data_IF_871425068559
#
_entry.id   IF_871425068559
#
_cell.length_a   1.000
_cell.length_b   1.000
_cell.length_c   1.000
_cell.angle_alpha   90.00
_cell.angle_beta   90.00
_cell.angle_gamma   90.00
#
_symmetry.space_group_name_H-M   'P 1'
#
loop_
_entity.id
_entity.type
_entity.pdbx_description
1 polymer ?
#
# COMPACT_ATOMS: atom_id res chain seq x y z
N UNK A 1 -15.66 0.04 27.59
CA UNK A 1 -15.20 -1.05 27.25
C UNK A 1 -15.61 -0.75 26.02
N UNK A 2 -15.02 -0.50 24.54
CA UNK A 2 -16.54 -0.44 23.28
C UNK A 2 -16.23 -1.99 22.68
N UNK A 3 -17.58 -1.99 22.73
CA UNK A 3 -18.12 -3.55 22.44
C UNK A 3 -18.32 -3.68 20.88
N UNK A 4 -16.69 -3.51 19.93
CA UNK A 4 -17.24 -3.62 19.16
C UNK A 4 -17.62 -4.88 18.19
N UNK A 5 -17.39 -5.98 18.63
CA UNK A 5 -18.02 -7.18 18.59
C UNK A 5 -19.65 -6.91 18.13
N UNK A 6 -20.36 -6.39 19.13
CA UNK A 6 -21.81 -6.19 19.02
C UNK A 6 -21.72 -5.24 17.51
N UNK A 7 -20.96 -4.38 17.02
CA UNK A 7 -21.21 -3.48 15.26
C UNK A 7 -21.40 -4.79 14.62
N UNK A 8 -20.37 -5.82 14.56
CA UNK A 8 -20.20 -6.85 13.85
C UNK A 8 -22.09 -7.80 13.45
N UNK A 9 -22.48 -7.82 14.97
CA UNK A 9 -23.71 -8.72 14.35
C UNK A 9 -24.61 -7.85 13.99
N UNK A 10 -24.38 -6.52 14.02
CA UNK A 10 -25.77 -5.94 13.35
C UNK A 10 -25.42 -4.97 12.30
N UNK A 11 -24.15 -5.03 11.87
CA UNK A 11 -23.81 -4.73 10.42
C UNK A 11 -23.15 -5.59 10.16
N UNK A 12 -22.86 -6.77 9.14
CA UNK A 12 -22.35 -8.14 9.21
C UNK A 12 -21.58 -7.54 7.85
N UNK A 13 -21.65 -6.27 7.10
CA UNK A 13 -20.93 -6.39 5.54
C UNK A 13 -21.12 -4.67 5.90
N UNK A 14 -20.14 -4.03 5.26
CA UNK A 14 -20.21 -2.31 5.01
C UNK A 14 -19.49 -2.35 3.48
N UNK A 15 -19.82 -1.22 3.26
CA UNK A 15 -19.62 -0.07 1.94
C UNK A 15 -17.93 0.33 2.45
N UNK A 16 -18.10 0.78 3.56
CA UNK A 16 -16.82 1.66 3.97
C UNK A 16 -16.74 2.01 5.32
N UNK A 17 -15.74 1.20 6.06
CA UNK A 17 -14.64 1.76 7.23
C UNK A 17 -14.16 2.70 7.41
N UNK A 18 -14.74 3.76 7.96
CA UNK A 18 -13.84 5.58 7.97
C UNK A 18 -13.16 5.78 9.59
N UNK A 19 -12.47 5.27 9.46
CA UNK A 19 -11.63 5.52 11.40
C UNK A 19 -10.84 7.24 10.98
N UNK A 20 -11.34 8.10 11.59
CA UNK A 20 -11.10 9.36 11.98
C UNK A 20 -9.77 9.63 12.70
N UNK A 21 -9.10 10.94 12.26
CA UNK A 21 -8.24 11.18 12.76
C UNK A 21 -8.31 11.55 14.67
N UNK A 22 -9.46 12.06 15.02
CA UNK A 22 -9.83 12.31 16.30
C UNK A 22 -9.62 10.81 17.21
N UNK A 23 -10.00 9.75 16.37
CA UNK A 23 -9.96 8.61 17.08
C UNK A 23 -8.55 7.93 17.95
N UNK A 24 -8.25 7.40 19.03
CA UNK A 24 -7.12 6.67 20.09
C UNK A 24 -6.40 5.56 18.99
N UNK A 25 -5.15 5.95 19.41
CA UNK A 25 -3.95 4.87 18.75
C UNK A 25 -4.54 3.02 19.02
N UNK A 26 -5.26 3.32 19.88
CA UNK A 26 -5.84 1.59 20.61
C UNK A 26 -7.18 1.76 19.51
N UNK A 27 -8.23 2.35 20.03
CA UNK A 27 -9.27 1.82 19.25
C UNK A 27 -9.27 1.89 17.35
N UNK A 28 -8.00 2.61 17.03
CA UNK A 28 -7.90 2.55 15.73
C UNK A 28 -7.44 0.96 15.59
N UNK A 29 -6.51 0.82 16.23
CA UNK A 29 -5.95 -0.36 15.85
C UNK A 29 -6.63 -1.53 15.94
N UNK A 30 -7.84 -1.66 16.74
CA UNK A 30 -9.15 -2.41 17.43
C UNK A 30 -9.85 -2.08 16.48
N UNK A 31 -10.43 -1.25 16.42
CA UNK A 31 -11.25 -0.76 15.08
C UNK A 31 -11.04 -1.92 13.84
N UNK A 32 -9.64 -1.33 13.31
CA UNK A 32 -9.17 -1.80 11.69
C UNK A 32 -8.77 -3.33 11.90
N UNK A 33 -8.65 -3.81 13.25
CA UNK A 33 -8.40 -5.67 13.23
C UNK A 33 -9.48 -6.33 13.16
N UNK A 34 -10.84 -5.63 13.56
CA UNK A 34 -12.03 -6.43 14.12
C UNK A 34 -13.07 -6.26 12.84
N UNK A 35 -12.92 -4.92 12.51
CA UNK A 35 -14.07 -4.23 11.64
C UNK A 35 -13.43 -3.89 10.10
N UNK A 36 -12.40 -4.25 9.59
CA UNK A 36 -11.92 -3.94 8.48
C UNK A 36 -12.34 -5.45 7.42
N UNK A 37 -12.17 -6.74 7.76
CA UNK A 37 -12.45 -7.90 7.45
C UNK A 37 -14.26 -7.97 6.65
N UNK A 38 -15.18 -6.97 7.06
CA UNK A 38 -16.20 -6.39 6.91
C UNK A 38 -15.95 -5.35 5.95
N UNK A 39 -15.61 -4.76 5.73
CA UNK A 39 -15.46 -3.42 5.05
C UNK A 39 -15.03 -3.93 3.32
N UNK A 40 -15.47 -3.59 2.42
CA UNK A 40 -14.96 -3.11 0.93
C UNK A 40 -14.37 -2.35 1.11
N UNK A 41 -13.93 -1.19 1.97
CA UNK A 41 -13.39 0.08 1.66
C UNK A 41 -12.53 0.17 2.82
N UNK A 42 -11.71 0.24 3.56
CA UNK A 42 -11.26 0.70 5.30
C UNK A 42 -10.78 2.15 4.80
N UNK A 43 -10.71 3.24 5.65
CA UNK A 43 -10.07 4.37 5.06
C UNK A 43 -9.33 4.71 6.88
N UNK A 44 -7.65 5.09 7.19
CA UNK A 44 -7.52 5.39 8.13
C UNK A 44 -6.99 6.79 8.11
N UNK A 45 -7.39 7.40 9.35
CA UNK A 45 -6.93 9.19 8.78
C UNK A 45 -5.33 9.46 9.90
N UNK A 46 -5.40 8.91 10.62
CA UNK A 46 -4.09 8.80 11.44
C UNK A 46 -2.98 7.98 11.67
N UNK A 47 -1.61 8.06 11.49
CA UNK A 47 -0.70 6.95 11.09
C UNK A 47 -0.38 6.79 13.10
N UNK A 48 -0.88 5.46 12.98
CA UNK A 48 -0.76 4.27 14.56
C UNK A 48 0.21 3.92 14.71
N UNK A 49 1.25 3.77 13.94
CA UNK A 49 2.42 3.09 13.58
C UNK A 49 3.63 3.59 14.42
N UNK A 50 3.99 3.46 14.72
CA UNK A 50 5.60 3.37 15.52
C UNK A 50 6.67 2.73 14.98
N UNK A 51 7.77 3.88 14.79
CA UNK A 51 9.48 3.70 13.77
C UNK A 51 9.96 2.18 13.42
N UNK A 52 9.04 0.73 13.88
CA UNK A 52 10.05 -0.16 14.01
C UNK A 52 8.94 -1.49 13.69
N UNK A 53 8.17 -2.02 14.01
CA UNK A 53 7.47 -3.05 13.08
C UNK A 53 5.91 -3.05 12.96
N UNK A 54 4.97 -2.23 13.19
CA UNK A 54 3.46 -2.32 13.32
C UNK A 54 2.81 -2.86 11.73
N UNK A 55 3.17 -1.81 10.79
CA UNK A 55 2.01 -1.73 9.29
C UNK A 55 2.17 -2.83 8.50
N UNK A 56 3.58 -3.43 9.15
CA UNK A 56 3.42 -5.33 8.10
C UNK A 56 2.08 -6.33 8.31
N UNK A 57 1.66 -5.67 9.70
CA UNK A 57 0.22 -6.53 9.78
C UNK A 57 -0.88 -6.38 9.47
N UNK A 58 -0.42 -5.12 9.47
CA UNK A 58 -2.17 -4.51 8.99
C UNK A 58 -2.38 -4.50 7.31
N UNK A 59 -0.70 -4.03 6.89
CA UNK A 59 -0.82 -4.71 5.31
C UNK A 59 -1.44 -6.52 5.03
N UNK A 60 -0.45 -7.45 5.76
CA UNK A 60 -0.60 -8.34 5.62
C UNK A 60 -2.26 -9.33 5.62
N UNK A 61 -3.12 -8.59 6.23
CA UNK A 61 -4.28 -8.90 6.36
C UNK A 61 -5.21 -8.85 4.73
N UNK A 62 -5.79 -9.95 4.01
CA UNK A 62 -6.82 -9.80 2.98
C UNK A 62 -8.03 -9.32 3.01
N UNK A 63 -7.53 -8.18 2.26
CA UNK A 63 -8.36 -6.92 2.26
C UNK A 63 -8.37 -6.44 1.14
N UNK A 64 -9.93 -6.01 0.58
CA UNK A 64 -10.01 -5.40 -0.67
C UNK A 64 -9.27 -4.26 -1.20
N UNK A 65 -9.63 -3.34 -0.09
CA UNK A 65 -9.34 -1.64 -0.33
C UNK A 65 -8.76 -0.93 1.17
N UNK A 66 -7.73 -0.63 1.12
CA UNK A 66 -7.67 0.46 2.34
C UNK A 66 -6.66 1.31 1.89
N UNK A 67 -6.71 2.67 2.01
CA UNK A 67 -6.11 3.84 2.34
C UNK A 67 -5.41 4.61 3.92
N UNK A 68 -4.22 4.32 4.10
CA UNK A 68 -3.60 5.25 5.14
C UNK A 68 -3.18 6.89 4.85
N UNK A 69 -4.26 7.60 5.42
CA UNK A 69 -4.05 8.77 5.30
C UNK A 69 -3.57 9.62 6.32
N UNK A 70 -2.84 10.44 6.65
CA UNK A 70 -1.94 10.95 7.46
C UNK A 70 -0.80 12.15 7.13
N UNK A 71 -1.23 13.51 7.08
CA UNK A 71 -0.41 14.55 6.25
C UNK A 71 0.77 14.88 7.48
N UNK A 72 0.23 15.06 9.24
CA UNK A 72 0.99 15.16 9.77
C UNK A 72 2.43 14.63 9.70
N UNK A 73 1.88 13.02 10.04
CA UNK A 73 2.66 11.67 10.72
C UNK A 73 3.21 11.19 9.19
N UNK A 74 4.16 11.24 8.57
CA UNK A 74 4.98 10.26 7.61
C UNK A 74 4.55 8.77 7.89
N UNK A 75 4.17 8.19 7.08
CA UNK A 75 4.16 6.22 6.99
C UNK A 75 5.44 6.03 6.89
N UNK A 76 6.41 5.58 8.35
CA UNK A 76 7.37 4.76 7.67
C UNK A 76 7.49 3.39 7.20
N UNK A 77 7.86 2.96 6.17
CA UNK A 77 7.83 1.80 5.49
C UNK A 77 9.14 1.40 4.50
N UNK A 78 9.23 0.23 5.28
CA UNK A 78 10.66 -0.81 4.94
C UNK A 78 9.88 -1.57 3.95
N UNK A 79 11.46 -2.19 3.36
CA UNK A 79 10.60 -3.40 2.11
C UNK A 79 10.01 -4.49 2.42
N UNK A 80 10.35 -4.86 3.61
CA UNK A 80 9.18 -6.12 3.67
C UNK A 80 7.95 -5.59 4.19
N UNK A 81 7.58 -4.60 4.08
CA UNK A 81 6.09 -3.79 4.70
C UNK A 81 5.37 -4.32 3.22
N UNK A 82 5.52 -3.67 2.60
CA UNK A 82 5.64 -3.95 0.55
C UNK A 82 5.47 -5.31 0.82
N UNK A 83 6.66 -6.10 0.78
CA UNK A 83 6.65 -7.58 0.36
C UNK A 83 5.64 -8.39 1.33
N UNK A 84 5.23 -8.05 2.20
CA UNK A 84 4.48 -8.73 2.61
C UNK A 84 2.85 -8.47 2.70
N UNK A 85 2.08 -7.14 1.87
CA UNK A 85 1.36 -6.27 1.49
C UNK A 85 0.19 -7.33 0.60
N UNK A 86 -1.14 -7.47 1.34
CA UNK A 86 -1.97 -8.48 1.07
C UNK A 86 -3.19 -7.85 0.51
N UNK A 87 -3.02 -6.36 0.28
CA UNK A 87 -4.41 -6.05 0.29
C UNK A 87 -4.58 -5.87 -1.12
N UNK A 88 -5.74 -5.71 -1.99
CA UNK A 88 -6.09 -5.26 -3.01
C UNK A 88 -6.16 -4.44 -4.04
N UNK A 89 -6.15 -2.88 -3.25
CA UNK A 89 -5.89 -1.81 -3.41
C UNK A 89 -5.52 -0.91 -2.35
N UNK A 90 -4.54 -0.86 -2.34
CA UNK A 90 -3.09 -0.25 -1.52
C UNK A 90 -2.97 1.43 -1.52
N UNK A 91 -3.62 2.36 -0.80
CA UNK A 91 -3.18 4.08 -0.94
C UNK A 91 -2.70 3.99 0.80
N UNK A 92 -1.46 4.80 0.64
CA UNK A 92 -0.78 5.66 1.65
C UNK A 92 -0.50 6.97 1.22
N UNK A 93 -1.11 7.64 1.97
CA UNK A 93 -0.82 8.90 1.73
C UNK A 93 0.38 9.59 3.02
N UNK A 94 1.82 10.12 1.81
CA UNK A 94 3.01 10.75 3.26
C UNK A 94 3.44 9.61 3.27
N UNK A 95 3.37 8.26 2.81
CA UNK A 95 4.93 7.35 2.92
C UNK A 95 6.30 8.37 2.73
N UNK A 96 7.17 7.18 3.74
CA UNK A 96 8.36 7.59 3.99
C UNK A 96 9.14 5.98 3.63
N UNK A 97 9.56 6.10 2.13
CA UNK A 97 10.80 5.06 1.92
C UNK A 97 11.69 5.35 1.21
N UNK A 98 13.01 4.93 1.18
CA UNK A 98 13.81 5.85 0.48
C UNK A 98 13.82 4.89 -1.14
N UNK A 99 14.20 5.58 -2.01
CA UNK A 99 14.67 4.85 -3.40
C UNK A 99 15.12 3.76 -3.66
N UNK A 100 16.16 3.54 -3.15
CA UNK A 100 17.19 1.78 -2.35
C UNK A 100 16.41 1.17 -2.74
N UNK A 101 14.95 1.21 -1.50
CA UNK A 101 14.20 0.25 -0.61
C UNK A 101 12.89 0.05 -1.91
N UNK A 102 12.77 1.00 -2.33
CA UNK A 102 11.71 1.03 -3.73
C UNK A 102 12.03 0.63 -4.75
N UNK A 103 13.37 0.46 -5.42
CA UNK A 103 13.86 -0.17 -6.16
C UNK A 103 14.39 -1.77 -5.98
N UNK A 104 15.01 -1.81 -4.87
CA UNK A 104 15.03 -2.95 -4.36
C UNK A 104 13.60 -4.16 -4.15
N UNK A 105 12.40 -3.11 -3.76
CA UNK A 105 11.08 -3.94 -4.02
C UNK A 105 10.99 -4.23 -5.43
N UNK A 106 10.82 -3.56 -6.17
CA UNK A 106 10.20 -4.11 -7.87
C UNK A 106 11.46 -4.58 -8.59
N UNK A 107 12.81 -4.73 -8.01
CA UNK A 107 13.96 -5.80 -8.45
C UNK A 107 13.31 -7.45 -8.17
N UNK A 108 12.88 -7.37 -6.91
CA UNK A 108 12.20 -8.23 -6.01
C UNK A 108 11.31 -8.91 -6.66
N UNK A 109 9.99 -8.16 -6.82
CA UNK A 109 9.59 -8.88 -8.00
C UNK A 109 9.24 -9.10 -9.20
N UNK A 110 10.13 -8.50 -9.67
CA UNK A 110 10.89 -8.67 -11.49
C UNK A 110 11.11 -10.28 -10.97
N UNK A 111 12.18 -10.87 -10.08
CA UNK A 111 12.69 -12.23 -9.79
C UNK A 111 11.50 -13.10 -9.74
N UNK A 112 10.62 -12.89 -9.41
CA UNK A 112 9.08 -13.79 -9.29
C UNK A 112 9.40 -14.56 -7.64
N UNK A 113 10.31 -14.35 -7.23
CA UNK A 113 10.91 -15.64 -5.75
C UNK A 113 9.69 -14.80 -4.73
N UNK A 114 8.29 -14.20 -4.64
CA UNK A 114 7.05 -13.85 -3.65
C UNK A 114 6.05 -14.11 -4.69
N UNK A 115 5.32 -14.69 -3.64
CA UNK A 115 3.90 -14.43 -4.16
C UNK A 115 3.02 -13.21 -4.50
N UNK A 116 3.60 -12.46 -4.91
CA UNK A 116 2.88 -10.73 -5.02
C UNK A 116 1.57 -11.14 -5.95
N UNK A 117 0.51 -11.90 -5.90
CA UNK A 117 -0.63 -12.62 -7.00
C UNK A 117 -1.42 -11.30 -6.77
N UNK A 118 -1.94 -11.50 -5.29
CA UNK A 118 -3.37 -10.51 -4.69
C UNK A 118 -3.02 -9.19 -5.18
N UNK A 119 -1.92 -7.92 -4.52
CA UNK A 119 -1.99 -6.38 -5.11
C UNK A 119 -2.71 -6.31 -6.43
N UNK A 120 -3.70 -5.54 -6.79
CA UNK A 120 -3.82 -4.82 -7.92
C UNK A 120 -3.08 -3.90 -8.04
N UNK A 121 -3.09 -2.64 -7.13
CA UNK A 121 -2.67 -1.63 -7.07
C UNK A 121 -1.79 -1.34 -5.23
N UNK A 122 -0.43 -0.62 -5.86
CA UNK A 122 -0.23 0.15 -4.77
C UNK A 122 0.37 1.65 -5.07
N UNK A 123 -0.28 2.75 -4.27
CA UNK A 123 -0.25 3.96 -4.42
C UNK A 123 0.43 4.61 -3.42
N UNK A 124 1.22 5.46 -3.47
CA UNK A 124 2.44 5.92 -2.33
C UNK A 124 2.51 7.68 -3.18
N UNK A 125 2.03 8.23 -2.21
CA UNK A 125 2.33 9.57 -2.48
C UNK A 125 3.13 9.82 -1.28
N UNK A 126 4.42 10.79 -1.24
CA UNK A 126 5.09 11.71 -0.68
C UNK A 126 5.29 13.29 -0.68
N UNK A 127 5.78 13.36 0.44
CA UNK A 127 6.00 14.76 0.92
C UNK A 127 6.91 15.39 -0.06
N UNK A 128 8.06 15.17 -0.69
CA UNK A 128 8.75 15.32 -1.67
C UNK A 128 8.55 14.59 -3.17
N UNK A 129 8.97 15.15 -4.27
CA UNK A 129 9.20 14.29 -5.18
C UNK A 129 10.63 12.83 -4.74
N UNK A 130 9.90 11.85 -5.22
CA UNK A 130 11.53 10.83 -5.40
C UNK A 130 12.18 11.05 -6.50
N UNK A 131 13.57 10.10 -6.48
CA UNK A 131 14.46 10.44 -6.97
C UNK A 131 14.21 9.22 -7.84
N UNK A 132 13.66 9.78 -9.18
CA UNK A 132 13.15 8.08 -9.94
C UNK A 132 14.33 7.57 -10.75
N UNK A 133 15.70 8.28 -11.13
CA UNK A 133 16.89 7.43 -11.28
C UNK A 133 17.11 6.69 -10.63
N UNK A 134 17.43 7.14 -9.37
CA UNK A 134 17.64 5.85 -8.23
C UNK A 134 16.26 4.62 -8.16
N UNK A 135 15.43 5.01 -8.04
CA UNK A 135 14.12 4.14 -8.17
C UNK A 135 14.44 2.97 -9.27
N UNK A 136 14.67 3.73 -10.15
CA UNK A 136 14.65 2.58 -11.77
C UNK A 136 16.38 2.33 -11.66
N UNK A 137 17.06 2.49 -11.21
CA UNK A 137 18.76 2.15 -11.54
C UNK A 137 18.98 0.56 -11.44
N UNK A 138 19.05 0.06 -12.63
CA UNK A 138 19.90 -1.08 -13.32
C UNK A 138 18.20 -1.86 -13.55
N UNK A 139 17.33 -1.02 -13.86
CA UNK A 139 16.23 -1.88 -14.13
C UNK A 139 15.51 -1.57 -15.33
N UNK A 140 15.51 -2.70 -16.66
CA UNK A 140 15.24 -2.18 -17.74
C UNK A 140 13.77 -1.80 -17.84
N UNK A 141 13.24 -0.86 -18.43
CA UNK A 141 11.86 -0.19 -18.70
C UNK A 141 11.81 -0.42 -20.06
N UNK A 142 10.29 -1.22 -20.61
CA UNK A 142 9.53 -0.77 -21.67
C UNK A 142 9.01 0.70 -21.21
N UNK A 143 9.54 1.63 -22.66
CA UNK A 143 8.93 2.80 -22.70
C UNK A 143 7.34 2.50 -23.28
N UNK A 144 6.34 3.52 -22.69
CA UNK A 144 4.66 3.11 -23.16
C UNK A 144 4.89 4.05 -23.84
N UNK A 145 4.24 4.03 -25.20
CA UNK A 145 4.26 5.07 -26.14
C UNK A 145 3.78 6.58 -25.99
N UNK A 146 2.66 6.73 -24.70
CA UNK A 146 2.04 7.48 -24.12
C UNK A 146 2.82 7.82 -22.77
N UNK A 147 2.76 9.15 -22.95
CA UNK A 147 4.12 10.21 -21.90
C UNK A 147 3.07 10.19 -20.35
N UNK A 148 2.05 9.42 -20.23
CA UNK A 148 1.48 9.15 -19.23
C UNK A 148 2.47 7.99 -18.49
N UNK A 149 3.21 7.34 -18.69
CA UNK A 149 3.78 6.35 -18.01
C UNK A 149 5.03 6.36 -18.07
N UNK A 150 5.30 5.79 -16.64
CA UNK A 150 6.69 5.27 -16.15
C UNK A 150 7.65 4.54 -17.16
N UNK A 151 6.69 3.12 -17.55
CA UNK A 151 7.26 1.92 -18.34
C UNK A 151 6.47 0.73 -17.34
N UNK A 152 6.52 -0.14 -18.20
CA UNK A 152 6.19 -1.66 -17.65
C UNK A 152 7.12 -2.08 -17.65
N UNK A 153 7.08 -2.59 -16.17
CA UNK A 153 8.18 -4.09 -15.89
C UNK A 153 7.60 -5.48 -16.10
N UNK A 154 8.26 -6.32 -17.00
CA UNK A 154 8.57 -8.00 -17.48
C UNK A 154 9.13 -8.79 -16.16
N UNK A 155 7.77 -9.82 -15.02
CA UNK A 155 8.47 -10.58 -14.58
C UNK A 155 8.97 -11.79 -15.54
N UNK A 156 9.91 -12.24 -14.75
CA UNK A 156 9.96 -14.07 -15.26
C UNK A 156 8.98 -14.39 -15.71
N UNK A 157 7.91 -14.68 -15.40
CA UNK A 157 6.76 -15.48 -15.41
C UNK A 157 5.96 -14.83 -16.67
N UNK A 158 6.09 -13.84 -17.07
CA UNK A 158 5.31 -12.78 -18.35
C UNK A 158 4.55 -11.80 -18.01
N UNK A 159 4.41 -12.16 -16.21
CA UNK A 159 3.21 -11.11 -16.02
C UNK A 159 3.82 -9.65 -15.87
N UNK A 160 3.21 -8.48 -15.76
CA UNK A 160 3.67 -6.99 -15.95
C UNK A 160 2.90 -6.47 -14.91
N UNK A 161 4.15 -4.88 -14.64
CA UNK A 161 4.15 -4.30 -13.84
C UNK A 161 3.88 -2.37 -14.03
N UNK A 162 2.42 -2.07 -14.00
CA UNK A 162 3.07 -0.68 -14.50
C UNK A 162 3.09 0.08 -13.21
N UNK A 163 4.26 1.19 -13.96
CA UNK A 163 4.23 2.24 -13.02
C UNK A 163 3.71 3.69 -13.54
N UNK A 164 3.27 4.58 -13.10
CA UNK A 164 3.05 5.74 -12.92
C UNK A 164 3.16 6.41 -11.95
N UNK A 165 4.05 7.59 -12.13
CA UNK A 165 4.62 8.90 -11.20
C UNK A 165 3.85 10.14 -11.76
N UNK A 166 3.51 10.06 -11.04
CA UNK A 166 2.96 12.22 -11.02
C UNK A 166 3.22 12.92 -9.91
N UNK A 167 4.75 13.40 -9.84
CA UNK A 167 4.83 14.32 -9.32
C UNK A 167 5.21 13.58 -8.24
N UNK A 168 4.95 14.23 -7.01
CA UNK A 168 5.62 13.41 -5.40
C UNK A 168 4.45 11.71 -5.50
N UNK A 169 4.14 11.53 -6.18
CA UNK A 169 3.36 9.98 -5.96
C UNK A 169 3.85 9.09 -7.26
N UNK A 170 3.64 7.80 -6.74
CA UNK A 170 4.06 6.98 -7.25
C UNK A 170 2.65 5.65 -7.18
N UNK A 171 2.40 5.16 -8.75
CA UNK A 171 1.20 4.32 -8.94
C UNK A 171 1.65 2.75 -9.57
N UNK A 172 1.78 1.91 -8.69
CA UNK A 172 2.31 0.42 -9.04
C UNK A 172 1.03 -0.17 -9.00
N UNK A 173 0.61 -0.30 -10.79
CA UNK A 173 -0.51 -1.47 -10.82
C UNK A 173 0.36 -2.56 -11.19
N UNK A 174 -0.72 -4.20 -10.93
CA UNK A 174 0.19 -5.52 -10.89
C UNK A 174 -1.17 -5.88 -12.22
N UNK A 175 -0.72 -6.05 -13.47
CA UNK A 175 -1.83 -6.92 -14.25
C UNK A 175 -2.06 -8.33 -14.14
N UNK A 176 -2.83 -8.43 -14.34
CA UNK A 176 -3.33 -10.00 -13.73
C UNK A 176 -3.61 -10.45 -15.66
N UNK A 177 -2.59 -11.41 -15.76
CA UNK A 177 -2.96 -12.19 -16.88
C UNK A 177 -3.81 -13.11 -16.71
#
# INVERSE_FOLDING_TARGET
MFHLDNVKQIIPKCRRLHIKENCSKELTKMAFLKLAPMAEKVEVRKNIFDSETDISKFLALNLNSVSFNDWRKPFELELNDLLVANIGNLSIQTANITEKKLNRFLKLWMKGNHTFYRPKSIELSFRNEMNREEVFKGIKCEAVPDDEYWGILKRRDGKKLIILPAGNFILIKFQRT
#
